data_IF_917807100557
#
_entry.id   IF_917807100557
#
_cell.length_a   1.000
_cell.length_b   1.000
_cell.length_c   1.000
_cell.angle_alpha   90.00
_cell.angle_beta   90.00
_cell.angle_gamma   90.00
#
_symmetry.space_group_name_H-M   'P 1'
#
loop_
_entity.id
_entity.type
_entity.pdbx_description
1 polymer ?
2 non-polymer ?
3 non-polymer ?
4 non-polymer ?
5 non-polymer ?
6 water ?
#
# COMPACT_ATOMS: atom_id res chain seq x y z
N UNK A 4 8.13 15.83 -9.79
CA UNK A 4 9.47 16.02 -9.20
C UNK A 4 9.97 14.75 -8.49
N UNK A 5 9.11 14.11 -7.69
CA UNK A 5 9.50 12.91 -6.91
C UNK A 5 10.03 11.75 -7.78
N UNK A 6 9.23 11.35 -8.77
CA UNK A 6 9.61 10.26 -9.63
C UNK A 6 10.76 10.66 -10.57
N UNK A 7 10.80 11.89 -11.05
CA UNK A 7 11.96 12.31 -11.86
C UNK A 7 13.25 12.29 -11.01
N UNK A 8 13.15 12.70 -9.75
CA UNK A 8 14.30 12.76 -8.85
C UNK A 8 14.78 11.38 -8.48
N UNK A 9 13.86 10.53 -8.06
CA UNK A 9 14.29 9.22 -7.57
C UNK A 9 14.34 8.16 -8.62
N UNK A 10 13.52 8.32 -9.67
CA UNK A 10 13.53 7.42 -10.81
C UNK A 10 13.16 6.01 -10.47
N UNK A 11 13.94 5.09 -11.02
CA UNK A 11 13.71 3.67 -10.89
C UNK A 11 14.00 3.22 -9.46
N UNK A 12 12.99 2.66 -8.80
CA UNK A 12 13.15 2.08 -7.48
C UNK A 12 13.62 0.64 -7.60
N UNK A 13 14.37 0.21 -6.61
CA UNK A 13 14.79 -1.18 -6.49
C UNK A 13 15.07 -1.51 -5.03
N UNK A 14 15.34 -2.79 -4.77
CA UNK A 14 15.73 -3.26 -3.45
C UNK A 14 17.23 -3.56 -3.43
N UNK A 15 17.91 -2.99 -2.45
CA UNK A 15 19.35 -3.22 -2.26
C UNK A 15 19.59 -3.51 -0.79
N UNK A 16 20.14 -4.68 -0.52
CA UNK A 16 20.42 -5.09 0.87
C UNK A 16 19.17 -4.92 1.76
N UNK A 17 18.00 -5.31 1.24
CA UNK A 17 16.76 -5.29 2.00
C UNK A 17 16.13 -3.91 2.20
N UNK A 18 16.60 -2.92 1.44
CA UNK A 18 16.12 -1.55 1.58
C UNK A 18 15.60 -1.03 0.26
N UNK A 19 14.52 -0.26 0.30
CA UNK A 19 14.07 0.48 -0.87
C UNK A 19 15.03 1.62 -1.16
N UNK A 20 15.53 1.64 -2.38
CA UNK A 20 16.49 2.62 -2.86
C UNK A 20 16.06 3.21 -4.21
N UNK A 21 16.55 4.42 -4.49
CA UNK A 21 16.38 5.07 -5.76
C UNK A 21 17.43 4.58 -6.80
N UNK A 22 17.43 5.22 -7.96
CA UNK A 22 18.23 4.75 -9.08
C UNK A 22 19.72 5.03 -8.91
N UNK A 23 20.06 5.83 -7.90
CA UNK A 23 21.45 6.05 -7.49
C UNK A 23 21.86 5.21 -6.27
N UNK A 24 20.99 4.29 -5.86
CA UNK A 24 21.30 3.41 -4.76
C UNK A 24 21.13 4.02 -3.38
N UNK A 25 20.51 5.20 -3.30
CA UNK A 25 20.28 5.85 -2.01
C UNK A 25 18.92 5.48 -1.43
N UNK A 26 18.87 5.33 -0.12
CA UNK A 26 17.61 4.95 0.52
C UNK A 26 16.55 6.00 0.27
N UNK A 27 15.33 5.55 0.01
CA UNK A 27 14.20 6.45 -0.10
C UNK A 27 13.03 5.89 0.68
N UNK A 28 12.20 6.80 1.18
CA UNK A 28 11.02 6.43 1.93
C UNK A 28 9.81 7.12 1.29
N UNK A 29 8.81 6.32 0.96
CA UNK A 29 7.56 6.80 0.42
C UNK A 29 6.54 6.90 1.54
N UNK A 30 5.73 7.95 1.49
CA UNK A 30 4.64 8.14 2.45
C UNK A 30 3.44 8.69 1.70
N UNK A 31 2.28 8.04 1.85
CA UNK A 31 1.11 8.51 1.17
C UNK A 31 -0.16 7.96 1.70
N UNK A 32 -1.18 8.02 0.85
CA UNK A 32 -2.52 7.58 1.21
C UNK A 32 -2.95 6.41 0.36
N UNK A 33 -3.78 5.56 0.96
CA UNK A 33 -4.57 4.55 0.26
C UNK A 33 -5.98 5.06 0.05
N UNK A 34 -6.55 4.76 -1.11
CA UNK A 34 -8.00 4.83 -1.25
C UNK A 34 -8.65 3.86 -0.29
N UNK A 35 -9.96 4.01 -0.11
CA UNK A 35 -10.76 2.95 0.48
C UNK A 35 -11.13 2.06 -0.74
N UNK A 36 -12.10 1.16 -0.61
CA UNK A 36 -12.47 0.30 -1.73
C UNK A 36 -12.91 1.13 -2.92
N UNK A 37 -12.30 0.90 -4.08
CA UNK A 37 -12.63 1.67 -5.28
C UNK A 37 -14.07 1.44 -5.77
N UNK A 38 -14.69 0.33 -5.34
CA UNK A 38 -16.09 0.04 -5.69
C UNK A 38 -17.08 0.85 -4.87
N UNK A 39 -16.58 1.48 -3.79
CA UNK A 39 -17.43 2.24 -2.88
C UNK A 39 -17.15 3.72 -2.83
N UNK A 40 -15.87 4.08 -2.89
CA UNK A 40 -15.43 5.46 -2.69
C UNK A 40 -14.47 5.90 -3.80
N UNK A 41 -14.72 5.41 -5.00
CA UNK A 41 -13.91 5.76 -6.16
C UNK A 41 -13.93 7.25 -6.52
N UNK A 42 -14.96 7.98 -6.07
CA UNK A 42 -15.04 9.41 -6.41
C UNK A 42 -13.91 10.21 -5.82
N UNK A 43 -13.28 9.69 -4.75
CA UNK A 43 -12.15 10.38 -4.13
C UNK A 43 -10.81 10.15 -4.82
N UNK A 44 -10.82 9.31 -5.87
CA UNK A 44 -9.60 8.96 -6.58
C UNK A 44 -9.67 9.62 -7.97
N UNK A 45 -8.95 10.73 -8.11
CA UNK A 45 -8.92 11.46 -9.38
C UNK A 45 -7.70 12.37 -9.38
N UNK A 46 -7.34 12.85 -10.57
CA UNK A 46 -6.21 13.72 -10.71
C UNK A 46 -6.24 14.89 -9.73
N UNK A 47 -7.38 15.56 -9.60
CA UNK A 47 -7.45 16.77 -8.76
C UNK A 47 -7.24 16.47 -7.28
N UNK A 48 -7.87 15.41 -6.78
CA UNK A 48 -7.66 15.04 -5.37
C UNK A 48 -6.23 14.57 -5.10
N UNK A 49 -5.67 13.81 -6.05
CA UNK A 49 -4.31 13.34 -5.91
C UNK A 49 -3.32 14.48 -5.99
N UNK A 50 -3.61 15.48 -6.82
CA UNK A 50 -2.73 16.65 -6.89
C UNK A 50 -2.79 17.45 -5.59
N UNK A 51 -3.98 17.56 -5.02
CA UNK A 51 -4.15 18.23 -3.74
C UNK A 51 -3.37 17.47 -2.63
N UNK A 52 -3.44 16.14 -2.63
CA UNK A 52 -2.65 15.37 -1.67
C UNK A 52 -1.15 15.61 -1.87
N UNK A 53 -0.71 15.64 -3.12
CA UNK A 53 0.70 15.85 -3.40
C UNK A 53 1.13 17.24 -2.90
N UNK A 54 0.37 18.26 -3.25
CA UNK A 54 0.76 19.66 -3.02
C UNK A 54 0.55 20.14 -1.59
N UNK A 55 -0.56 19.74 -0.99
CA UNK A 55 -0.94 20.18 0.37
C UNK A 55 -0.51 19.21 1.47
N UNK A 56 -0.55 17.91 1.21
CA UNK A 56 -0.10 16.94 2.21
C UNK A 56 1.35 16.52 2.03
N UNK A 57 1.87 16.60 0.79
CA UNK A 57 3.20 16.15 0.49
C UNK A 57 3.34 14.67 0.17
N UNK A 58 2.26 14.01 -0.22
CA UNK A 58 2.36 12.58 -0.54
C UNK A 58 3.31 12.37 -1.72
N UNK A 59 3.99 11.22 -1.71
CA UNK A 59 4.79 10.80 -2.85
C UNK A 59 4.43 9.40 -3.36
N UNK A 60 3.36 8.86 -2.82
CA UNK A 60 2.81 7.60 -3.27
C UNK A 60 1.30 7.58 -3.02
N UNK A 61 0.56 6.93 -3.91
CA UNK A 61 -0.88 6.72 -3.76
C UNK A 61 -1.20 5.26 -4.00
N UNK A 62 -2.00 4.67 -3.11
CA UNK A 62 -2.40 3.27 -3.22
C UNK A 62 -3.86 3.14 -3.69
N UNK A 63 -4.02 2.45 -4.79
CA UNK A 63 -5.34 2.23 -5.38
C UNK A 63 -5.82 0.85 -4.91
N UNK A 64 -6.75 0.85 -3.96
CA UNK A 64 -7.21 -0.36 -3.29
C UNK A 64 -8.38 -0.99 -4.03
N UNK A 65 -8.06 -1.90 -4.94
CA UNK A 65 -9.08 -2.53 -5.77
C UNK A 65 -9.51 -3.84 -5.10
N UNK A 66 -10.54 -3.77 -4.25
CA UNK A 66 -11.12 -4.98 -3.72
C UNK A 66 -11.44 -5.92 -4.87
N UNK A 67 -11.19 -7.20 -4.62
CA UNK A 67 -11.54 -8.28 -5.54
C UNK A 67 -12.97 -8.78 -5.30
N UNK A 68 -13.28 -9.04 -4.03
CA UNK A 68 -14.60 -9.42 -3.62
C UNK A 68 -15.34 -8.21 -3.03
N UNK A 69 -16.42 -8.43 -2.27
CA UNK A 69 -17.15 -7.35 -1.64
C UNK A 69 -17.65 -6.31 -2.66
N UNK A 70 -18.13 -6.80 -3.80
CA UNK A 70 -18.60 -5.92 -4.87
C UNK A 70 -17.51 -5.29 -5.75
N UNK A 71 -16.27 -5.73 -5.52
CA UNK A 71 -15.13 -5.29 -6.30
C UNK A 71 -14.95 -6.00 -7.63
N UNK A 72 -13.69 -6.09 -8.07
CA UNK A 72 -13.34 -6.49 -9.42
C UNK A 72 -13.96 -7.81 -9.93
N UNK A 73 -14.02 -8.84 -9.07
CA UNK A 73 -14.59 -10.13 -9.52
C UNK A 73 -16.08 -9.97 -9.85
N UNK A 74 -16.76 -9.19 -9.03
CA UNK A 74 -18.20 -8.93 -9.16
C UNK A 74 -18.49 -7.93 -10.28
N UNK A 75 -17.66 -6.93 -10.44
CA UNK A 75 -17.85 -5.90 -11.46
C UNK A 75 -16.47 -5.41 -11.87
N UNK A 76 -15.95 -5.92 -12.99
CA UNK A 76 -14.57 -5.59 -13.36
C UNK A 76 -14.32 -4.16 -13.82
N UNK A 77 -15.38 -3.36 -13.96
CA UNK A 77 -15.25 -2.00 -14.42
C UNK A 77 -14.34 -1.17 -13.51
N UNK A 78 -14.21 -1.58 -12.24
CA UNK A 78 -13.35 -0.91 -11.31
C UNK A 78 -11.84 -0.88 -11.72
N UNK A 79 -11.43 -1.82 -12.58
CA UNK A 79 -10.10 -1.80 -13.18
C UNK A 79 -9.80 -0.45 -13.82
N UNK A 80 -10.82 0.19 -14.38
CA UNK A 80 -10.62 1.45 -15.08
C UNK A 80 -10.31 2.57 -14.11
N UNK A 81 -10.83 2.47 -12.89
CA UNK A 81 -10.50 3.45 -11.86
C UNK A 81 -9.03 3.29 -11.40
N UNK A 82 -8.56 2.04 -11.35
CA UNK A 82 -7.14 1.82 -11.13
C UNK A 82 -6.31 2.50 -12.22
N UNK A 83 -6.71 2.32 -13.48
CA UNK A 83 -5.99 2.96 -14.59
C UNK A 83 -6.00 4.48 -14.43
N UNK A 84 -7.14 5.04 -14.09
CA UNK A 84 -7.20 6.49 -13.81
C UNK A 84 -6.20 6.93 -12.73
N UNK A 85 -6.13 6.17 -11.65
CA UNK A 85 -5.20 6.48 -10.57
C UNK A 85 -3.75 6.40 -11.04
N UNK A 86 -3.43 5.35 -11.80
CA UNK A 86 -2.04 5.17 -12.29
C UNK A 86 -1.67 6.35 -13.20
N UNK A 87 -2.59 6.70 -14.11
CA UNK A 87 -2.33 7.77 -15.04
C UNK A 87 -2.18 9.13 -14.34
N UNK A 88 -2.98 9.36 -13.30
CA UNK A 88 -2.83 10.55 -12.48
C UNK A 88 -1.47 10.58 -11.80
N UNK A 89 -1.02 9.44 -11.29
CA UNK A 89 0.28 9.39 -10.61
C UNK A 89 1.41 9.69 -11.59
N UNK A 90 1.29 9.14 -12.80
CA UNK A 90 2.28 9.45 -13.82
C UNK A 90 2.28 10.94 -14.14
N UNK A 91 1.10 11.51 -14.32
CA UNK A 91 1.00 12.95 -14.62
C UNK A 91 1.51 13.85 -13.49
N UNK A 92 1.38 13.40 -12.24
CA UNK A 92 1.76 14.14 -11.05
C UNK A 92 3.16 13.79 -10.57
N UNK A 93 3.81 12.84 -11.24
CA UNK A 93 5.16 12.44 -10.90
C UNK A 93 5.29 11.92 -9.47
N UNK A 94 4.35 11.07 -9.08
CA UNK A 94 4.43 10.34 -7.81
C UNK A 94 4.32 8.84 -8.11
N UNK A 95 4.66 8.03 -7.11
CA UNK A 95 4.55 6.58 -7.24
C UNK A 95 3.10 6.12 -7.00
N UNK A 96 2.78 4.93 -7.47
CA UNK A 96 1.41 4.41 -7.35
C UNK A 96 1.45 2.93 -7.12
N UNK A 97 0.65 2.47 -6.15
CA UNK A 97 0.56 1.07 -5.82
C UNK A 97 -0.76 0.54 -6.37
N UNK A 98 -0.67 -0.50 -7.22
CA UNK A 98 -1.82 -1.19 -7.77
C UNK A 98 -2.08 -2.39 -6.83
N UNK A 99 -3.14 -2.30 -6.03
CA UNK A 99 -3.43 -3.25 -4.94
C UNK A 99 -4.61 -4.15 -5.30
N UNK A 100 -4.27 -5.42 -5.51
CA UNK A 100 -5.24 -6.52 -5.67
C UNK A 100 -5.72 -6.86 -4.26
N UNK A 101 -6.83 -6.25 -3.88
CA UNK A 101 -7.18 -6.09 -2.50
C UNK A 101 -8.06 -7.22 -1.99
N UNK A 102 -7.44 -8.37 -1.82
CA UNK A 102 -8.09 -9.54 -1.24
C UNK A 102 -8.36 -9.28 0.24
N UNK A 103 -9.44 -9.88 0.75
CA UNK A 103 -9.78 -9.76 2.17
C UNK A 103 -10.70 -10.91 2.56
N UNK A 104 -11.99 -10.82 2.24
CA UNK A 104 -12.91 -11.92 2.57
C UNK A 104 -12.58 -13.18 1.75
N UNK A 105 -12.08 -12.96 0.53
CA UNK A 105 -11.48 -13.98 -0.31
C UNK A 105 -10.05 -14.18 0.21
N UNK A 106 -9.99 -14.94 1.29
CA UNK A 106 -8.86 -14.85 2.23
C UNK A 106 -7.57 -15.52 1.76
N UNK A 107 -7.73 -16.43 0.81
CA UNK A 107 -6.62 -17.16 0.20
C UNK A 107 -6.43 -16.52 -1.17
N UNK A 108 -5.21 -16.02 -1.47
CA UNK A 108 -5.01 -15.39 -2.79
C UNK A 108 -5.19 -16.36 -3.96
N UNK A 109 -5.12 -17.66 -3.68
CA UNK A 109 -5.31 -18.63 -4.74
C UNK A 109 -6.76 -18.70 -5.29
N UNK A 110 -7.73 -18.17 -4.54
CA UNK A 110 -9.14 -18.29 -4.93
C UNK A 110 -9.34 -17.66 -6.29
N UNK A 111 -8.78 -16.46 -6.48
CA UNK A 111 -8.92 -15.74 -7.75
C UNK A 111 -7.57 -15.55 -8.47
N UNK A 112 -6.71 -16.55 -8.34
CA UNK A 112 -5.37 -16.44 -8.93
C UNK A 112 -5.41 -16.33 -10.46
N UNK A 113 -6.33 -17.00 -11.15
CA UNK A 113 -6.37 -16.88 -12.59
C UNK A 113 -6.73 -15.45 -13.01
N UNK A 114 -7.70 -14.87 -12.33
CA UNK A 114 -8.08 -13.49 -12.59
C UNK A 114 -6.94 -12.53 -12.22
N UNK A 115 -6.23 -12.81 -11.13
CA UNK A 115 -5.08 -12.00 -10.73
C UNK A 115 -3.99 -11.99 -11.79
N UNK A 116 -3.70 -13.18 -12.33
CA UNK A 116 -2.68 -13.27 -13.37
C UNK A 116 -3.10 -12.44 -14.60
N UNK A 117 -4.35 -12.57 -15.02
CA UNK A 117 -4.81 -11.81 -16.17
C UNK A 117 -4.77 -10.29 -15.92
N UNK A 118 -5.17 -9.88 -14.72
CA UNK A 118 -5.16 -8.47 -14.34
C UNK A 118 -3.77 -7.89 -14.29
N UNK A 119 -2.85 -8.61 -13.62
CA UNK A 119 -1.49 -8.14 -13.58
C UNK A 119 -0.77 -8.21 -14.91
N UNK A 120 -1.13 -9.17 -15.77
CA UNK A 120 -0.62 -9.14 -17.13
C UNK A 120 -1.02 -7.83 -17.81
N UNK A 121 -2.30 -7.49 -17.74
CA UNK A 121 -2.79 -6.27 -18.39
C UNK A 121 -2.12 -5.02 -17.80
N UNK A 122 -2.04 -4.93 -16.49
CA UNK A 122 -1.50 -3.72 -15.87
C UNK A 122 -0.02 -3.57 -16.18
N UNK A 123 0.71 -4.67 -16.13
CA UNK A 123 2.14 -4.59 -16.40
C UNK A 123 2.42 -4.36 -17.91
N UNK A 124 1.55 -4.86 -18.80
CA UNK A 124 1.71 -4.55 -20.22
C UNK A 124 1.48 -3.07 -20.46
N UNK A 125 0.47 -2.49 -19.80
CA UNK A 125 0.17 -1.08 -20.00
C UNK A 125 1.21 -0.16 -19.40
N UNK A 126 1.64 -0.45 -18.17
CA UNK A 126 2.39 0.52 -17.38
C UNK A 126 3.83 0.09 -17.03
N UNK A 127 4.24 -1.05 -17.56
CA UNK A 127 5.50 -1.64 -17.17
C UNK A 127 6.73 -0.89 -17.61
N UNK A 128 6.59 0.09 -18.51
CA UNK A 128 7.75 0.96 -18.83
C UNK A 128 7.69 2.35 -18.18
N UNK A 129 6.94 2.46 -17.08
CA UNK A 129 6.99 3.61 -16.22
C UNK A 129 7.59 3.21 -14.86
N UNK A 130 8.42 4.07 -14.27
CA UNK A 130 9.02 3.76 -12.95
C UNK A 130 8.07 4.01 -11.79
N UNK A 131 6.89 4.56 -12.07
CA UNK A 131 5.96 4.95 -10.98
C UNK A 131 5.30 3.75 -10.29
N UNK A 132 5.17 2.65 -11.02
CA UNK A 132 4.28 1.56 -10.65
C UNK A 132 4.92 0.60 -9.63
N UNK A 133 4.15 0.25 -8.61
CA UNK A 133 4.47 -0.75 -7.61
C UNK A 133 3.27 -1.70 -7.60
N UNK A 134 3.49 -3.01 -7.73
CA UNK A 134 2.41 -3.98 -7.78
C UNK A 134 2.22 -4.62 -6.43
N UNK A 135 1.01 -4.57 -5.89
CA UNK A 135 0.71 -5.22 -4.60
C UNK A 135 -0.26 -6.38 -4.89
N UNK A 136 0.28 -7.61 -4.92
CA UNK A 136 -0.43 -8.71 -5.57
C UNK A 136 -1.44 -9.45 -4.67
N UNK A 137 -1.47 -9.16 -3.37
CA UNK A 137 -2.42 -9.81 -2.45
C UNK A 137 -2.46 -9.08 -1.11
N UNK A 138 -3.35 -8.10 -1.02
CA UNK A 138 -3.47 -7.22 0.17
C UNK A 138 -3.27 -7.91 1.52
N UNK A 139 -4.22 -8.78 1.91
CA UNK A 139 -4.26 -9.35 3.26
C UNK A 139 -4.70 -10.79 3.25
N UNK A 140 -3.78 -11.69 2.88
CA UNK A 140 -4.06 -13.11 3.10
C UNK A 140 -4.40 -13.31 4.56
N UNK A 141 -5.33 -14.21 4.85
CA UNK A 141 -5.71 -14.44 6.22
C UNK A 141 -6.35 -15.80 6.37
N UNK A 142 -6.41 -16.26 7.62
CA UNK A 142 -6.96 -17.57 7.95
C UNK A 142 -5.87 -18.54 8.35
N UNK A 143 -6.20 -19.46 9.26
CA UNK A 143 -5.20 -20.43 9.71
C UNK A 143 -4.82 -21.44 8.62
N UNK A 144 -5.68 -21.58 7.61
CA UNK A 144 -5.38 -22.48 6.49
C UNK A 144 -4.72 -21.77 5.30
N UNK A 145 -4.24 -20.54 5.54
CA UNK A 145 -3.52 -19.79 4.52
C UNK A 145 -2.16 -19.45 5.09
N UNK A 146 -1.16 -20.22 4.69
CA UNK A 146 0.19 -20.02 5.18
C UNK A 146 1.09 -19.54 4.05
N UNK A 147 2.19 -18.93 4.47
CA UNK A 147 3.22 -18.47 3.56
C UNK A 147 3.69 -19.61 2.66
N UNK A 148 4.15 -20.68 3.28
CA UNK A 148 4.80 -21.73 2.49
C UNK A 148 3.85 -22.49 1.60
N UNK A 149 2.61 -22.71 2.05
CA UNK A 149 1.68 -23.57 1.31
C UNK A 149 0.80 -22.81 0.33
N UNK A 150 0.43 -21.56 0.65
CA UNK A 150 -0.54 -20.81 -0.15
C UNK A 150 0.04 -19.53 -0.76
N UNK A 151 0.69 -18.71 0.06
CA UNK A 151 1.01 -17.33 -0.37
C UNK A 151 2.24 -17.31 -1.27
N UNK A 152 3.31 -17.96 -0.83
CA UNK A 152 4.51 -18.02 -1.64
C UNK A 152 4.27 -18.67 -3.02
N UNK A 153 3.62 -19.84 -3.09
CA UNK A 153 3.31 -20.40 -4.43
C UNK A 153 2.42 -19.53 -5.29
N UNK A 154 1.47 -18.83 -4.68
CA UNK A 154 0.69 -17.84 -5.42
C UNK A 154 1.59 -16.77 -6.03
N UNK A 155 2.47 -16.21 -5.22
CA UNK A 155 3.41 -15.19 -5.71
C UNK A 155 4.29 -15.74 -6.85
N UNK A 156 4.67 -17.00 -6.73
CA UNK A 156 5.55 -17.61 -7.72
C UNK A 156 4.82 -17.95 -9.03
N UNK A 157 3.47 -17.81 -9.05
CA UNK A 157 2.68 -17.81 -10.30
C UNK A 157 2.47 -16.41 -10.86
N UNK A 158 2.18 -15.44 -9.99
CA UNK A 158 1.86 -14.06 -10.44
C UNK A 158 3.10 -13.24 -10.82
N UNK A 159 4.17 -13.37 -10.06
CA UNK A 159 5.38 -12.59 -10.33
C UNK A 159 5.93 -12.87 -11.75
N UNK A 160 6.01 -14.14 -12.18
CA UNK A 160 6.49 -14.33 -13.57
C UNK A 160 5.66 -13.62 -14.63
N UNK A 161 4.35 -13.57 -14.44
CA UNK A 161 3.46 -12.89 -15.38
C UNK A 161 3.87 -11.39 -15.48
N UNK A 162 4.05 -10.76 -14.33
CA UNK A 162 4.48 -9.35 -14.26
C UNK A 162 5.88 -9.18 -14.86
N UNK A 163 6.79 -10.09 -14.51
CA UNK A 163 8.19 -9.96 -14.90
C UNK A 163 8.40 -10.11 -16.41
N UNK A 164 7.48 -10.80 -17.07
CA UNK A 164 7.52 -10.94 -18.52
C UNK A 164 7.30 -9.61 -19.23
N UNK A 165 6.63 -8.68 -18.55
CA UNK A 165 6.34 -7.35 -19.07
C UNK A 165 7.12 -6.21 -18.42
N UNK A 166 7.55 -6.45 -17.20
CA UNK A 166 8.12 -5.42 -16.36
C UNK A 166 9.18 -6.09 -15.48
N UNK A 167 10.45 -6.05 -15.90
CA UNK A 167 11.49 -6.87 -15.27
C UNK A 167 11.86 -6.53 -13.84
N UNK A 168 11.55 -5.32 -13.40
CA UNK A 168 12.09 -4.96 -12.10
C UNK A 168 11.41 -3.86 -11.28
N UNK A 169 10.24 -3.35 -11.69
CA UNK A 169 9.51 -2.50 -10.71
C UNK A 169 9.16 -3.33 -9.48
N UNK A 170 8.97 -2.62 -8.36
CA UNK A 170 8.76 -3.29 -7.08
C UNK A 170 7.46 -4.07 -7.05
N UNK A 171 7.50 -5.25 -6.44
CA UNK A 171 6.31 -6.04 -6.18
C UNK A 171 6.21 -6.25 -4.68
N UNK A 172 5.09 -5.86 -4.10
CA UNK A 172 4.79 -6.08 -2.70
C UNK A 172 3.90 -7.32 -2.56
N UNK A 173 4.33 -8.27 -1.73
CA UNK A 173 3.61 -9.51 -1.51
C UNK A 173 3.08 -9.61 -0.08
N UNK A 174 1.77 -9.79 0.03
CA UNK A 174 1.11 -9.95 1.31
C UNK A 174 1.63 -11.11 2.09
N UNK A 175 1.47 -11.03 3.41
CA UNK A 175 1.88 -12.08 4.31
C UNK A 175 0.70 -12.62 5.12
N UNK A 176 0.93 -13.71 5.85
CA UNK A 176 -0.15 -14.34 6.57
C UNK A 176 -0.75 -13.50 7.69
N UNK A 177 -1.93 -13.94 8.17
CA UNK A 177 -2.56 -13.27 9.33
C UNK A 177 -2.78 -11.77 9.06
N UNK A 178 -3.40 -11.50 7.91
CA UNK A 178 -3.72 -10.14 7.45
C UNK A 178 -2.44 -9.30 7.32
N UNK A 179 -1.49 -9.88 6.60
CA UNK A 179 -0.20 -9.22 6.36
C UNK A 179 0.49 -8.75 7.64
N UNK A 180 0.48 -9.63 8.65
CA UNK A 180 1.27 -9.40 9.84
C UNK A 180 2.42 -10.38 9.98
N UNK A 181 2.34 -11.55 9.35
CA UNK A 181 3.30 -12.60 9.61
C UNK A 181 4.50 -12.48 8.70
N UNK A 182 5.25 -11.40 8.92
CA UNK A 182 6.49 -11.18 8.17
C UNK A 182 7.62 -12.13 8.63
N UNK A 183 7.49 -12.69 9.83
CA UNK A 183 8.50 -13.62 10.32
C UNK A 183 8.62 -14.85 9.40
N UNK A 184 7.49 -15.46 9.08
CA UNK A 184 7.53 -16.66 8.24
C UNK A 184 8.00 -16.33 6.83
N UNK A 185 7.56 -15.19 6.29
CA UNK A 185 8.00 -14.80 4.96
C UNK A 185 9.51 -14.57 4.92
N UNK A 186 10.01 -13.91 5.96
CA UNK A 186 11.42 -13.54 6.02
C UNK A 186 12.33 -14.76 6.13
N UNK A 187 11.82 -15.82 6.74
CA UNK A 187 12.55 -17.10 6.82
C UNK A 187 12.46 -17.97 5.56
N UNK A 188 11.67 -17.55 4.56
CA UNK A 188 11.43 -18.37 3.38
C UNK A 188 11.15 -17.44 2.19
N UNK A 189 12.15 -16.62 1.88
CA UNK A 189 11.97 -15.52 0.96
C UNK A 189 11.84 -15.97 -0.49
N UNK A 190 11.17 -15.12 -1.27
CA UNK A 190 11.06 -15.31 -2.71
C UNK A 190 12.38 -15.00 -3.39
N UNK A 191 12.54 -15.52 -4.61
CA UNK A 191 13.76 -15.33 -5.37
C UNK A 191 13.89 -13.93 -5.97
N UNK A 192 12.79 -13.33 -6.35
CA UNK A 192 12.89 -12.06 -7.10
C UNK A 192 13.59 -10.99 -6.28
N UNK A 193 14.59 -10.32 -6.87
CA UNK A 193 15.34 -9.34 -6.08
C UNK A 193 14.63 -8.04 -5.78
N UNK A 194 13.50 -7.77 -6.43
CA UNK A 194 12.80 -6.52 -6.24
C UNK A 194 11.42 -6.74 -5.64
N UNK A 195 11.37 -7.68 -4.69
CA UNK A 195 10.19 -7.97 -3.89
C UNK A 195 10.32 -7.36 -2.50
N UNK A 196 9.18 -6.92 -1.98
CA UNK A 196 9.01 -6.52 -0.58
C UNK A 196 7.81 -7.29 -0.02
N UNK A 197 7.80 -7.43 1.29
CA UNK A 197 6.73 -8.14 2.00
C UNK A 197 5.88 -7.08 2.69
N UNK A 198 4.58 -7.23 2.59
CA UNK A 198 3.66 -6.28 3.24
C UNK A 198 3.61 -6.54 4.73
N UNK A 199 3.57 -5.43 5.46
CA UNK A 199 3.24 -5.45 6.88
C UNK A 199 2.18 -4.39 7.11
N UNK A 200 1.10 -4.76 7.80
CA UNK A 200 0.00 -3.84 8.10
C UNK A 200 -0.18 -3.75 9.61
N UNK A 201 -0.49 -2.55 10.11
CA UNK A 201 -0.83 -2.38 11.52
C UNK A 201 -1.95 -1.39 11.69
N UNK A 202 -2.62 -1.50 12.84
CA UNK A 202 -3.65 -0.57 13.29
C UNK A 202 -3.28 -0.11 14.70
N UNK A 203 -3.30 1.20 14.93
CA UNK A 203 -2.78 1.77 16.17
C UNK A 203 -3.60 1.38 17.41
N UNK A 204 -4.83 0.91 17.24
CA UNK A 204 -5.62 0.38 18.35
C UNK A 204 -5.12 -0.90 18.95
N UNK A 205 -4.20 -1.57 18.26
CA UNK A 205 -3.53 -2.76 18.78
C UNK A 205 -2.20 -2.37 19.42
N UNK A 206 -1.96 -2.81 20.66
CA UNK A 206 -0.68 -2.51 21.30
C UNK A 206 0.42 -3.17 20.46
N UNK A 207 1.42 -2.41 20.07
CA UNK A 207 2.29 -2.81 18.96
C UNK A 207 3.71 -3.21 19.26
N UNK A 208 4.09 -3.37 20.53
CA UNK A 208 5.52 -3.51 20.81
C UNK A 208 6.10 -4.82 20.25
N UNK A 209 5.38 -5.92 20.33
CA UNK A 209 5.89 -7.17 19.81
C UNK A 209 5.88 -7.15 18.28
N UNK A 210 4.85 -6.52 17.70
CA UNK A 210 4.74 -6.42 16.22
C UNK A 210 5.95 -5.64 15.68
N UNK A 211 6.35 -4.57 16.37
CA UNK A 211 7.57 -3.84 15.99
C UNK A 211 8.78 -4.79 16.05
N UNK A 212 8.85 -5.59 17.10
CA UNK A 212 9.99 -6.52 17.25
C UNK A 212 10.01 -7.54 16.13
N UNK A 213 8.83 -7.95 15.69
CA UNK A 213 8.70 -8.91 14.60
C UNK A 213 9.13 -8.31 13.27
N UNK A 214 8.79 -7.05 13.04
CA UNK A 214 9.25 -6.34 11.86
C UNK A 214 10.78 -6.29 11.89
N UNK A 215 11.36 -5.93 13.03
CA UNK A 215 12.82 -5.94 13.15
C UNK A 215 13.43 -7.32 12.84
N UNK A 216 12.80 -8.39 13.33
CA UNK A 216 13.29 -9.74 13.02
C UNK A 216 13.33 -9.94 11.50
N UNK A 217 12.25 -9.59 10.82
CA UNK A 217 12.18 -9.75 9.37
C UNK A 217 13.26 -8.95 8.66
N UNK A 218 13.41 -7.69 9.04
CA UNK A 218 14.44 -6.85 8.48
C UNK A 218 15.82 -7.46 8.69
N UNK A 219 16.05 -8.05 9.85
CA UNK A 219 17.31 -8.70 10.17
C UNK A 219 17.62 -9.93 9.33
N UNK A 220 16.63 -10.51 8.66
CA UNK A 220 16.85 -11.60 7.73
C UNK A 220 17.10 -11.08 6.33
N UNK A 221 17.16 -9.76 6.17
CA UNK A 221 17.39 -9.18 4.86
C UNK A 221 16.15 -9.00 4.01
N UNK A 222 14.97 -9.24 4.60
CA UNK A 222 13.71 -9.03 3.89
C UNK A 222 13.39 -7.55 3.86
N UNK A 223 12.93 -7.06 2.70
CA UNK A 223 12.44 -5.69 2.58
C UNK A 223 10.97 -5.66 2.95
N UNK A 224 10.55 -4.64 3.70
CA UNK A 224 9.20 -4.53 4.23
C UNK A 224 8.57 -3.22 3.75
N UNK A 225 7.36 -3.28 3.18
CA UNK A 225 6.62 -2.06 2.85
C UNK A 225 5.35 -2.07 3.71
N UNK A 226 5.12 -1.00 4.46
CA UNK A 226 3.90 -0.93 5.28
C UNK A 226 2.79 -0.40 4.37
N UNK A 227 2.26 -1.29 3.55
CA UNK A 227 1.40 -0.84 2.44
C UNK A 227 0.01 -0.42 2.93
N UNK A 228 -0.30 -0.67 4.21
CA UNK A 228 -1.55 -0.21 4.80
C UNK A 228 -1.37 -0.12 6.32
N UNK A 229 -1.76 1.02 6.89
CA UNK A 229 -1.87 1.13 8.34
C UNK A 229 -2.94 2.16 8.66
N UNK A 230 -3.50 2.07 9.86
CA UNK A 230 -4.48 3.04 10.30
C UNK A 230 -4.29 3.49 11.72
N UNK A 231 -4.87 4.65 12.01
CA UNK A 231 -4.84 5.21 13.37
C UNK A 231 -5.90 4.58 14.30
N UNK A 232 -6.78 3.80 13.72
CA UNK A 232 -7.94 3.22 14.40
C UNK A 232 -7.64 1.84 14.99
N UNK A 233 -8.65 1.21 15.55
CA UNK A 233 -8.61 -0.22 15.79
C UNK A 233 -8.59 -1.01 14.47
N UNK A 234 -8.34 -2.31 14.55
CA UNK A 234 -8.12 -3.16 13.39
C UNK A 234 -9.34 -3.38 12.49
N UNK A 235 -10.51 -2.91 12.96
CA UNK A 235 -11.74 -2.93 12.19
C UNK A 235 -11.85 -1.73 11.23
N UNK A 236 -10.95 -0.76 11.34
CA UNK A 236 -11.05 0.50 10.61
C UNK A 236 -11.82 1.57 11.38
N UNK A 237 -12.33 1.20 12.55
CA UNK A 237 -13.16 2.08 13.38
C UNK A 237 -12.71 1.95 14.84
N UNK A 238 -13.59 2.23 15.80
CA UNK A 238 -13.28 1.97 17.19
C UNK A 238 -12.41 3.03 17.86
N UNK A 239 -12.40 4.24 17.34
CA UNK A 239 -11.62 5.31 17.91
C UNK A 239 -10.29 5.53 17.24
N UNK A 240 -9.61 6.62 17.63
CA UNK A 240 -8.31 7.02 17.11
C UNK A 240 -7.27 6.86 18.23
N UNK A 241 -6.10 6.38 17.88
CA UNK A 241 -5.06 6.01 18.86
C UNK A 241 -3.76 6.68 18.44
N UNK A 242 -3.70 7.99 18.63
CA UNK A 242 -2.58 8.76 18.13
C UNK A 242 -1.27 8.59 18.86
N UNK A 243 -1.32 8.22 20.14
CA UNK A 243 -0.06 8.00 20.85
C UNK A 243 0.65 6.78 20.23
N UNK A 244 -0.10 5.68 20.08
CA UNK A 244 0.52 4.48 19.48
C UNK A 244 0.84 4.72 18.01
N UNK A 245 -0.01 5.48 17.32
CA UNK A 245 0.31 5.81 15.92
C UNK A 245 1.64 6.51 15.81
N UNK A 246 1.88 7.45 16.71
CA UNK A 246 3.14 8.17 16.69
C UNK A 246 4.35 7.27 16.97
N UNK A 247 4.21 6.33 17.90
CA UNK A 247 5.28 5.35 18.16
C UNK A 247 5.63 4.59 16.85
N UNK A 248 4.59 4.17 16.13
CA UNK A 248 4.81 3.49 14.83
C UNK A 248 5.42 4.42 13.79
N UNK A 249 4.95 5.67 13.72
CA UNK A 249 5.55 6.65 12.78
C UNK A 249 7.06 6.76 13.02
N UNK A 250 7.44 6.95 14.29
CA UNK A 250 8.85 7.06 14.67
C UNK A 250 9.65 5.79 14.32
N UNK A 251 9.04 4.64 14.61
CA UNK A 251 9.63 3.35 14.26
C UNK A 251 9.90 3.25 12.76
N UNK A 252 8.89 3.60 11.97
CA UNK A 252 9.04 3.48 10.52
C UNK A 252 10.11 4.44 9.96
N UNK A 253 10.22 5.64 10.52
CA UNK A 253 11.29 6.55 10.11
C UNK A 253 12.66 6.02 10.48
N UNK A 254 12.79 5.46 11.67
CA UNK A 254 14.07 4.87 12.10
C UNK A 254 14.52 3.73 11.20
N UNK A 255 13.55 2.95 10.70
CA UNK A 255 13.83 1.76 9.87
C UNK A 255 13.69 2.01 8.35
N UNK A 256 13.50 3.26 7.96
CA UNK A 256 13.38 3.56 6.52
C UNK A 256 12.20 2.83 5.89
N UNK A 257 11.08 2.71 6.59
CA UNK A 257 9.94 1.98 6.05
C UNK A 257 8.93 2.92 5.39
N UNK A 258 8.66 2.63 4.14
CA UNK A 258 7.62 3.30 3.35
C UNK A 258 6.23 2.87 3.80
N UNK A 259 5.26 3.76 3.59
CA UNK A 259 3.91 3.49 4.06
C UNK A 259 2.80 4.21 3.35
N UNK A 260 1.60 3.64 3.48
CA UNK A 260 0.37 4.24 2.97
C UNK A 260 -0.70 4.08 4.05
N UNK A 261 -1.39 5.18 4.32
CA UNK A 261 -2.39 5.22 5.38
C UNK A 261 -3.80 4.92 4.83
N UNK A 262 -4.55 4.17 5.63
CA UNK A 262 -5.93 3.81 5.32
C UNK A 262 -6.84 4.75 6.12
N UNK A 263 -7.71 5.55 5.49
CA UNK A 263 -7.95 5.63 4.03
C UNK A 263 -8.56 6.96 3.66
N UNK A 264 -8.52 7.22 2.35
CA UNK A 264 -9.07 8.44 1.78
C UNK A 264 -10.56 8.31 1.45
N UNK A 265 -11.39 8.56 2.46
CA UNK A 265 -12.83 8.50 2.31
C UNK A 265 -13.46 9.37 3.39
N UNK A 266 -14.74 9.66 3.16
CA UNK A 266 -15.59 10.35 4.14
C UNK A 266 -16.45 9.41 4.98
N UNK A 267 -16.28 8.09 4.81
CA UNK A 267 -17.01 7.10 5.58
C UNK A 267 -16.95 7.41 7.07
N UNK A 268 -18.04 7.18 7.78
CA UNK A 268 -18.11 7.43 9.22
C UNK A 268 -17.46 6.31 10.02
N UNK A 269 -16.13 6.26 9.94
CA UNK A 269 -15.33 5.34 10.72
C UNK A 269 -14.08 6.06 11.12
N UNK A 270 -13.44 5.66 12.28
CA UNK A 270 -12.30 6.46 12.75
C UNK A 270 -11.08 6.54 11.82
N UNK A 271 -10.84 5.49 11.03
CA UNK A 271 -9.68 5.52 10.14
C UNK A 271 -9.86 6.42 8.91
N UNK A 272 -11.08 6.81 8.61
CA UNK A 272 -11.32 7.65 7.44
C UNK A 272 -10.69 9.02 7.61
N UNK A 273 -9.98 9.49 6.57
CA UNK A 273 -9.24 10.75 6.61
C UNK A 273 -10.12 12.00 6.51
N UNK A 274 -11.33 11.86 5.96
CA UNK A 274 -12.16 13.00 5.58
C UNK A 274 -13.47 13.02 6.32
N UNK A 275 -14.01 14.23 6.52
CA UNK A 275 -15.33 14.41 7.10
C UNK A 275 -16.40 14.31 6.01
N UNK A 276 -17.66 14.02 6.39
CA UNK A 276 -18.75 13.81 5.43
C UNK A 276 -18.89 14.81 4.30
N UNK A 277 -18.56 16.08 4.52
CA UNK A 277 -18.72 17.13 3.50
C UNK A 277 -17.51 17.41 2.60
N UNK A 278 -16.46 16.61 2.73
CA UNK A 278 -15.23 16.82 2.01
C UNK A 278 -15.39 16.67 0.49
N UNK A 279 -14.86 17.63 -0.24
CA UNK A 279 -14.97 17.67 -1.70
C UNK A 279 -14.18 16.50 -2.28
N UNK A 280 -14.78 15.70 -3.15
CA UNK A 280 -14.03 14.57 -3.70
C UNK A 280 -12.88 14.96 -4.62
N UNK A 281 -12.79 16.23 -5.02
CA UNK A 281 -11.68 16.73 -5.83
C UNK A 281 -10.62 17.53 -5.05
N UNK A 282 -10.69 17.49 -3.73
CA UNK A 282 -9.63 18.09 -2.90
C UNK A 282 -9.98 19.47 -2.35
N UNK A 283 -8.96 20.15 -1.87
CA UNK A 283 -9.10 21.53 -1.36
C UNK A 283 -9.50 21.63 0.11
N UNK A 284 -9.37 20.53 0.84
CA UNK A 284 -9.96 20.40 2.18
C UNK A 284 -9.40 21.41 3.19
N UNK A 285 -10.32 22.09 3.85
CA UNK A 285 -9.98 22.88 5.01
C UNK A 285 -9.76 21.96 6.19
N UNK A 286 -9.24 22.55 7.26
CA UNK A 286 -9.00 21.85 8.51
C UNK A 286 -10.27 21.17 8.98
N UNK A 287 -11.42 21.81 8.82
CA UNK A 287 -12.68 21.29 9.31
C UNK A 287 -13.21 20.08 8.53
N UNK A 288 -12.70 19.90 7.31
CA UNK A 288 -13.11 18.80 6.45
C UNK A 288 -12.21 17.58 6.59
N UNK A 289 -11.18 17.68 7.42
CA UNK A 289 -10.35 16.53 7.77
C UNK A 289 -10.80 15.96 9.11
N UNK A 290 -10.84 14.64 9.22
CA UNK A 290 -11.14 13.97 10.45
C UNK A 290 -9.94 14.08 11.40
N UNK A 291 -10.12 13.68 12.67
CA UNK A 291 -8.95 13.61 13.56
C UNK A 291 -7.79 12.74 12.99
N UNK A 292 -8.14 11.63 12.38
CA UNK A 292 -7.14 10.78 11.72
C UNK A 292 -6.47 11.51 10.55
N UNK A 293 -7.28 12.10 9.65
CA UNK A 293 -6.71 12.80 8.51
C UNK A 293 -5.79 13.95 8.89
N UNK A 294 -6.19 14.71 9.93
CA UNK A 294 -5.37 15.83 10.39
C UNK A 294 -3.98 15.37 10.82
N UNK A 295 -3.97 14.27 11.59
CA UNK A 295 -2.74 13.65 12.05
C UNK A 295 -1.87 13.17 10.89
N UNK A 296 -2.48 12.40 9.99
CA UNK A 296 -1.72 11.82 8.89
C UNK A 296 -1.14 12.93 7.99
N UNK A 297 -1.95 13.94 7.69
CA UNK A 297 -1.48 15.08 6.93
C UNK A 297 -0.28 15.74 7.60
N UNK A 298 -0.37 15.94 8.91
CA UNK A 298 0.76 16.53 9.63
C UNK A 298 1.99 15.64 9.53
N UNK A 299 1.82 14.32 9.64
CA UNK A 299 2.98 13.42 9.54
C UNK A 299 3.67 13.56 8.19
N UNK A 300 2.88 13.63 7.13
CA UNK A 300 3.50 13.66 5.77
C UNK A 300 4.10 15.02 5.50
N UNK A 301 3.42 16.07 5.95
CA UNK A 301 3.97 17.43 5.78
C UNK A 301 5.29 17.61 6.52
N UNK A 302 5.35 17.08 7.74
CA UNK A 302 6.59 17.11 8.56
C UNK A 302 7.72 16.46 7.79
N UNK A 303 7.42 15.34 7.18
CA UNK A 303 8.38 14.58 6.43
C UNK A 303 8.84 15.27 5.16
N UNK A 304 7.93 16.01 4.53
CA UNK A 304 8.18 16.65 3.26
C UNK A 304 8.63 18.08 3.49
#
# INVERSE_FOLDING_TARGET
>A
DNDSVVEEHGQLSISNGELVNERGEQVQLKGMSSHGLQWYGQFVNYESMKWLRDDWGINVFRAAMYTSSGGYIDDPSVKEKVKEAVEAAIDLDIYVIIDWHILSDNDPNIYKEEAKDFFDEMSELYGDYPNVIYEIANEPNGSDVTWGNQIKPYAEEVIPIIRNNDPNNIIIVGTGTWSQDVHHAADNQLADPNVMYAFHFYAGTHGQNLRDQVDYALDQGAAIFVSEWGTSAATGDGGVFLDEAQVWIDFMDERNLSWANWSLTHKDESSAALMPGANPTGGWTEAELSPSGTFVREKIRESAS
#
